data_IF_439554274566
#
_entry.id   IF_439554274566
#
_cell.length_a   1.000
_cell.length_b   1.000
_cell.length_c   1.000
_cell.angle_alpha   90.00
_cell.angle_beta   90.00
_cell.angle_gamma   90.00
#
_symmetry.space_group_name_H-M   'P 1'
#
loop_
_entity.id
_entity.type
_entity.pdbx_description
1 polymer ?
#
# COMPACT_ATOMS: atom_id res chain seq x y z
N UNK A 1 -10.55 -11.99 -19.74
CA UNK A 1 -10.82 -10.71 -19.33
C UNK A 1 -10.39 -10.18 -19.18
N UNK A 2 -9.74 -9.24 -19.47
CA UNK A 2 -8.35 -8.67 -18.25
C UNK A 2 -9.28 -7.54 -16.65
N UNK A 3 -7.70 -8.57 -15.85
CA UNK A 3 -7.55 -7.69 -14.54
C UNK A 3 -8.34 -6.22 -14.71
N UNK A 4 -9.91 -6.15 -14.13
CA UNK A 4 -9.51 -4.87 -13.45
C UNK A 4 -8.70 -4.07 -12.08
N UNK A 5 -7.88 -3.41 -12.40
CA UNK A 5 -7.73 -3.52 -10.88
C UNK A 5 -8.10 -2.59 -9.48
N UNK A 6 -8.58 -3.37 -9.39
CA UNK A 6 -9.56 -3.00 -8.60
C UNK A 6 -9.53 -2.16 -6.91
N UNK A 7 -7.86 -1.98 -7.72
CA UNK A 7 -7.40 -0.67 -6.16
C UNK A 7 -7.44 0.68 -6.36
N UNK A 8 -8.48 1.14 -5.47
CA UNK A 8 -8.27 3.00 -5.08
C UNK A 8 -7.54 3.20 -5.48
N UNK A 9 -7.43 4.98 -5.78
CA UNK A 9 -6.58 5.68 -6.16
C UNK A 9 -5.70 6.05 -5.05
N UNK A 10 -6.04 5.77 -3.48
CA UNK A 10 -5.50 6.02 -2.65
C UNK A 10 -4.48 4.31 -2.29
N UNK A 11 -4.98 3.30 -2.34
CA UNK A 11 -3.98 1.86 -2.49
C UNK A 11 -3.10 2.11 -3.62
N UNK A 12 -3.15 2.93 -4.58
CA UNK A 12 -2.25 2.92 -5.70
C UNK A 12 -1.35 4.22 -5.15
N UNK A 13 -1.32 4.74 -4.57
CA UNK A 13 -0.70 5.86 -4.22
C UNK A 13 0.56 5.12 -2.98
N UNK A 14 -0.39 4.55 -2.11
CA UNK A 14 0.41 3.51 -1.06
C UNK A 14 0.62 2.84 -1.81
N UNK A 15 0.69 2.35 -2.82
CA UNK A 15 1.93 1.37 -3.84
C UNK A 15 2.56 2.30 -3.66
N UNK A 16 2.55 2.99 -4.64
CA UNK A 16 3.64 4.01 -5.33
C UNK A 16 4.65 4.29 -4.19
N UNK A 17 4.42 4.48 -3.23
CA UNK A 17 4.89 5.33 -1.90
C UNK A 17 5.86 4.28 -1.39
N UNK A 18 5.17 3.26 -1.16
CA UNK A 18 5.72 2.17 0.58
C UNK A 18 5.91 1.04 -0.76
N UNK A 19 5.39 0.62 -1.83
CA UNK A 19 5.41 -0.83 -2.39
C UNK A 19 3.87 -2.17 -2.20
N UNK A 20 4.36 -2.60 -2.78
CA UNK A 20 2.78 -3.85 -2.91
C UNK A 20 2.70 -4.60 -1.76
N UNK A 21 3.56 -5.65 -2.38
CA UNK A 21 3.54 -6.80 -1.04
C UNK A 21 5.21 -6.56 -0.18
N UNK A 22 5.90 -5.77 -0.84
CA UNK A 22 7.23 -5.92 -0.36
C UNK A 22 7.44 -4.32 -0.51
N UNK A 23 8.20 -3.76 0.68
CA UNK A 23 9.15 -2.40 0.40
C UNK A 23 9.49 -2.15 -0.70
N UNK A 24 9.23 -0.84 -1.08
CA UNK A 24 10.15 -0.76 -2.81
C UNK A 24 11.59 -0.10 -2.38
N UNK A 25 12.63 0.02 -2.65
CA UNK A 25 14.23 0.57 -2.31
C UNK A 25 13.90 1.74 -1.90
N UNK A 26 13.26 2.83 -2.61
CA UNK A 26 13.28 4.18 -2.35
C UNK A 26 12.81 4.41 -1.14
N UNK A 27 11.23 3.85 -0.34
CA UNK A 27 10.70 3.69 1.05
C UNK A 27 11.79 3.50 1.74
N UNK A 28 12.58 2.24 1.50
CA UNK A 28 13.81 1.33 2.47
C UNK A 28 15.03 2.27 2.73
N UNK A 29 15.06 3.15 1.70
CA UNK A 29 16.26 4.20 1.88
C UNK A 29 15.87 5.45 2.49
N UNK A 30 14.74 5.84 2.55
CA UNK A 30 14.02 6.88 3.27
C UNK A 30 13.90 6.73 4.75
N UNK A 31 13.46 5.16 4.74
CA UNK A 31 13.07 4.86 6.42
C UNK A 31 14.66 4.60 6.98
N UNK A 32 15.64 4.47 6.27
CA UNK A 32 17.12 3.77 6.71
C UNK A 32 17.57 5.29 7.30
N UNK A 33 17.30 6.58 6.28
CA UNK A 33 18.09 7.87 6.47
C UNK A 33 17.37 8.08 7.88
N UNK A 34 16.10 7.98 8.00
CA UNK A 34 15.39 8.51 9.42
C UNK A 34 15.76 7.73 10.26
N UNK A 35 16.15 6.51 9.99
CA UNK A 35 16.36 5.73 11.37
C UNK A 35 15.19 4.53 11.53
N UNK A 36 14.86 4.78 11.00
CA UNK A 36 13.72 3.76 11.34
C UNK A 36 14.25 2.43 10.92
N UNK A 37 13.37 1.29 11.88
CA UNK A 37 14.10 0.04 11.27
C UNK A 37 12.89 -0.66 10.35
N UNK A 38 13.60 -1.53 9.66
CA UNK A 38 12.58 -2.45 8.61
C UNK A 38 11.23 -2.89 9.21
N UNK A 39 11.21 -2.83 9.89
CA UNK A 39 9.87 -4.05 10.65
C UNK A 39 8.91 -2.52 10.99
N UNK A 40 9.34 -1.46 11.18
CA UNK A 40 8.53 -0.36 11.38
C UNK A 40 7.97 0.20 10.31
N UNK A 41 9.01 -0.08 8.95
CA UNK A 41 8.62 0.54 7.81
C UNK A 41 7.32 -0.39 7.13
N UNK A 42 7.63 -1.92 7.86
CA UNK A 42 6.87 -2.16 7.44
C UNK A 42 4.84 -2.48 7.92
N UNK A 43 5.56 -1.98 9.13
CA UNK A 43 4.10 -1.47 9.83
C UNK A 43 3.40 -0.09 9.75
N UNK A 44 4.09 0.72 9.45
CA UNK A 44 3.41 1.98 7.64
C UNK A 44 2.67 1.36 7.00
N UNK A 45 3.27 0.84 6.19
CA UNK A 45 2.72 0.35 5.29
C UNK A 45 2.17 -0.39 5.29
N UNK A 46 1.31 -0.92 5.89
CA UNK A 46 0.17 -2.09 6.77
C UNK A 46 -0.67 -0.64 7.09
N UNK A 47 -0.82 0.20 7.97
CA UNK A 47 -1.30 1.13 8.80
C UNK A 47 -2.10 1.58 7.64
N UNK A 48 -1.11 2.33 6.51
CA UNK A 48 -2.12 3.34 5.61
C UNK A 48 -2.60 2.31 4.95
N UNK A 49 -2.64 1.23 4.31
CA UNK A 49 -3.41 0.29 3.94
C UNK A 49 -4.72 0.18 4.70
N UNK A 50 -4.83 -0.18 5.79
CA UNK A 50 -6.17 -0.32 7.11
C UNK A 50 -6.49 1.00 6.84
N UNK A 51 -5.87 2.33 6.90
CA UNK A 51 -6.62 3.73 7.09
C UNK A 51 -7.34 3.82 6.11
N UNK A 52 -6.39 3.94 4.33
CA UNK A 52 -7.43 3.49 3.31
C UNK A 52 -8.81 2.79 3.17
N UNK A 53 -8.61 1.18 3.53
CA UNK A 53 -9.56 0.28 3.87
C UNK A 53 -10.74 0.78 4.95
N UNK A 54 -10.46 1.60 5.63
CA UNK A 54 -11.28 2.29 6.78
C UNK A 54 -12.19 3.72 6.23
N UNK A 55 -11.74 4.03 5.00
CA UNK A 55 -11.83 5.19 4.34
C UNK A 55 -11.63 6.19 4.56
N UNK A 56 -10.68 6.19 6.03
CA UNK A 56 -10.13 7.61 7.06
C UNK A 56 -9.22 8.66 5.65
N UNK A 57 -8.57 7.64 5.11
CA UNK A 57 -7.71 8.42 4.06
C UNK A 57 -8.80 8.86 2.09
N UNK A 58 -8.65 10.06 2.45
CA UNK A 58 -9.71 10.02 1.00
C UNK A 58 -8.80 11.09 0.41
N UNK A 59 -8.04 10.26 -1.20
CA UNK A 59 -7.42 11.43 -2.20
C UNK A 59 -6.20 10.98 -1.79
N UNK A 60 -5.66 11.04 -2.97
CA UNK A 60 -3.38 11.29 -2.93
C UNK A 60 -3.19 12.01 -1.74
N UNK A 61 -3.62 13.11 -1.63
CA UNK A 61 -2.48 14.14 -0.61
C UNK A 61 -3.17 13.72 0.87
N UNK A 62 -4.06 12.66 0.72
CA UNK A 62 -4.59 12.54 2.72
C UNK A 62 -3.33 11.52 2.89
N UNK A 63 -3.10 10.61 1.95
CA UNK A 63 -2.14 9.69 2.17
C UNK A 63 -0.87 9.66 2.01
N UNK A 64 -0.82 10.88 1.37
CA UNK A 64 0.85 12.10 1.27
C UNK A 64 1.14 12.26 2.66
N UNK A 65 0.32 13.04 3.43
CA UNK A 65 0.40 13.98 4.84
C UNK A 65 0.45 12.76 5.41
N UNK A 66 -0.39 11.67 5.44
CA UNK A 66 -0.31 10.81 6.64
C UNK A 66 0.93 10.02 6.33
N UNK A 67 1.84 9.65 5.66
CA UNK A 67 3.10 8.97 5.41
C UNK A 67 3.65 9.69 5.99
N UNK A 68 3.84 10.89 5.96
CA UNK A 68 5.02 12.33 6.31
C UNK A 68 5.06 11.70 7.96
N UNK A 69 3.76 12.39 8.40
CA UNK A 69 3.33 12.23 10.08
C UNK A 69 3.85 10.83 10.76
N UNK A 70 3.64 9.84 9.88
CA UNK A 70 4.27 8.40 10.28
C UNK A 70 5.40 8.11 10.16
N UNK A 71 5.98 8.82 9.38
CA UNK A 71 7.59 9.01 9.29
C UNK A 71 8.25 10.00 10.28
N UNK A 72 7.75 10.92 10.26
CA UNK A 72 7.64 12.05 11.57
C UNK A 72 7.90 11.33 13.11
N UNK A 73 6.91 10.64 13.33
CA UNK A 73 6.62 9.76 14.76
C UNK A 73 7.69 8.71 14.83
N UNK A 74 7.67 7.54 14.08
CA UNK A 74 8.95 6.70 14.08
C UNK A 74 10.43 7.61 13.44
N UNK A 75 10.64 8.23 13.32
CA UNK A 75 11.78 8.59 12.86
C UNK A 75 12.88 9.22 13.99
N UNK A 76 13.98 8.62 14.17
CA UNK A 76 14.34 9.42 14.87
C UNK A 76 15.43 10.04 14.92
N UNK A 77 15.75 10.20 12.94
CA UNK A 77 16.68 11.69 13.08
C UNK A 77 15.41 12.07 11.95
N UNK A 78 15.96 14.01 12.25
CA UNK A 78 15.29 14.82 11.61
C UNK A 78 15.60 14.83 10.38
N UNK A 79 14.66 14.53 9.06
CA UNK A 79 15.46 14.71 7.58
C UNK A 79 14.89 15.77 7.22
N UNK A 80 15.59 16.58 6.58
CA UNK A 80 15.08 17.96 5.55
C UNK A 80 14.62 17.85 4.54
N UNK A 81 14.39 16.72 3.45
CA UNK A 81 13.53 16.62 2.36
C UNK A 81 13.08 15.77 2.73
N UNK A 82 11.59 16.39 1.43
CA UNK A 82 10.17 16.00 1.35
C UNK A 82 9.90 14.60 0.71
N UNK A 83 9.75 13.52 0.88
CA UNK A 83 10.27 11.82 0.39
C UNK A 83 8.94 11.74 -0.63
N UNK A 84 8.08 12.90 -0.42
CA UNK A 84 6.54 12.76 -0.97
C UNK A 84 6.94 13.52 -2.60
N UNK A 85 7.74 14.41 -2.55
CA UNK A 85 7.62 15.16 -3.94
C UNK A 85 9.27 14.50 -4.99
N UNK A 86 10.09 13.50 -3.97
CA UNK A 86 10.96 13.22 -4.92
C UNK A 86 10.04 11.86 -5.68
N UNK A 87 8.71 11.19 -5.32
CA UNK A 87 8.37 10.15 -5.31
C UNK A 87 7.36 10.42 -6.32
N UNK A 88 7.07 12.04 -6.38
CA UNK A 88 6.26 12.61 -7.30
C UNK A 88 6.31 12.79 -9.05
N UNK A 89 7.94 12.98 -9.04
CA UNK A 89 8.47 13.37 -10.14
C UNK A 89 8.83 11.96 -10.85
N UNK A 90 8.68 11.01 -10.04
CA UNK A 90 8.98 9.82 -10.97
C UNK A 90 7.42 9.57 -11.91
N UNK A 91 6.66 9.55 -12.36
CA UNK A 91 5.78 9.70 -13.04
C UNK A 91 5.61 10.94 -13.98
N UNK A 92 6.11 10.90 -15.71
CA UNK A 92 6.44 9.32 -15.65
C UNK A 92 7.78 9.28 -17.07
N UNK A 93 9.23 8.85 -16.56
CA UNK A 93 10.13 9.06 -17.45
C UNK A 93 10.31 8.06 -18.24
N UNK A 94 8.74 7.14 -17.88
CA UNK A 94 8.81 5.92 -18.90
C UNK A 94 7.73 6.15 -19.71
N UNK A 95 7.21 6.58 -20.19
CA UNK A 95 6.41 6.58 -21.22
C UNK A 95 6.97 5.93 -22.51
N UNK A 96 7.40 4.77 -22.33
CA UNK A 96 6.60 3.55 -23.92
C UNK A 96 8.18 3.37 -24.50
N UNK A 97 9.44 3.37 -23.75
CA UNK A 97 9.89 2.13 -24.49
C UNK A 97 10.52 0.72 -24.12
N UNK A 98 9.02 0.07 -24.52
CA UNK A 98 9.25 -1.52 -24.70
C UNK A 98 10.52 -1.96 -25.36
N UNK A 99 11.09 -2.47 -24.80
CA UNK A 99 12.26 -3.11 -25.85
C UNK A 99 11.71 -3.65 -27.34
N UNK A 100 11.90 -3.81 -28.39
CA UNK A 100 11.59 -3.92 -29.55
C UNK A 100 11.21 -5.30 -29.45
N UNK A 101 10.61 -6.43 -29.36
CA UNK A 101 9.98 -7.83 -29.48
C UNK A 101 11.21 -8.49 -30.52
N UNK A 102 12.32 -9.40 -29.79
CA UNK A 102 13.63 -10.03 -30.58
C UNK A 102 13.10 -10.81 -31.94
N UNK A 103 12.94 -10.41 -33.39
CA UNK A 103 12.10 -11.36 -34.60
C UNK A 103 12.66 -12.76 -34.36
N UNK A 104 13.30 -13.12 -33.32
CA UNK A 104 13.25 -14.78 -33.10
C UNK A 104 12.90 -15.59 -31.73
N UNK A 105 12.19 -16.38 -32.11
CA UNK A 105 11.56 -17.21 -30.60
C UNK A 105 13.15 -17.23 -29.78
N UNK A 106 13.25 -17.53 -28.63
CA UNK A 106 14.42 -17.93 -28.37
C UNK A 106 14.97 -19.54 -28.64
N UNK A 107 15.76 -20.19 -29.27
CA UNK A 107 15.21 -21.96 -29.21
C UNK A 107 15.70 -23.01 -28.09
N UNK A 108 15.97 -22.33 -26.90
CA UNK A 108 16.21 -22.99 -26.14
C UNK A 108 16.27 -21.69 -24.65
N UNK A 109 15.69 -22.47 -23.53
CA UNK A 109 15.22 -21.73 -22.23
C UNK A 109 16.82 -22.35 -21.36
N UNK A 110 17.97 -21.45 -22.16
CA UNK A 110 19.24 -21.72 -20.92
C UNK A 110 19.10 -21.84 -19.95
N UNK A 111 18.01 -20.30 -19.50
CA UNK A 111 17.67 -19.68 -18.01
C UNK A 111 16.79 -21.62 -17.17
N UNK A 112 16.17 -21.94 -17.72
CA UNK A 112 14.99 -23.24 -17.02
C UNK A 112 16.19 -24.60 -16.78
N UNK A 113 17.53 -24.47 -17.75
CA UNK A 113 18.42 -25.53 -17.38
C UNK A 113 19.73 -25.03 -16.49
N UNK A 114 19.86 -23.88 -16.08
CA UNK A 114 20.51 -23.88 -14.44
C UNK A 114 19.24 -23.35 -13.47
N UNK A 115 18.84 -23.68 -13.06
CA UNK A 115 17.56 -23.81 -11.59
C UNK A 115 17.85 -25.15 -11.08
N UNK A 116 18.31 -25.61 -10.40
CA UNK A 116 18.10 -26.73 -9.57
C UNK A 116 16.83 -26.95 -8.92
N UNK A 117 16.71 -28.15 -9.01
CA UNK A 117 14.75 -27.74 -8.30
C UNK A 117 14.66 -27.52 -6.97
N UNK A 118 14.13 -26.66 -6.64
CA UNK A 118 13.67 -25.95 -5.91
C UNK A 118 13.44 -27.17 -4.69
N UNK A 119 14.14 -27.73 -3.13
CA UNK A 119 14.16 -28.08 -1.93
C UNK A 119 12.79 -27.45 -1.78
N UNK A 120 11.45 -28.56 -1.53
CA UNK A 120 10.15 -27.82 -0.83
C UNK A 120 10.28 -27.82 0.15
N UNK A 121 10.76 -26.86 1.01
CA UNK A 121 10.97 -26.58 2.52
C UNK A 121 10.27 -26.28 3.29
N UNK A 122 9.34 -27.55 3.93
CA UNK A 122 8.06 -27.81 4.52
C UNK A 122 8.04 -27.29 5.61
N UNK A 123 7.52 -25.46 5.23
CA UNK A 123 6.79 -24.77 6.13
C UNK A 123 5.55 -25.14 6.37
N UNK A 124 5.12 -25.85 7.30
CA UNK A 124 4.35 -26.08 8.18
C UNK A 124 3.46 -24.71 8.54
N UNK A 125 2.43 -24.21 8.22
CA UNK A 125 1.43 -23.07 8.81
C UNK A 125 1.38 -23.21 10.30
N UNK A 126 1.81 -22.44 11.28
CA UNK A 126 1.43 -22.50 12.42
C UNK A 126 0.33 -21.85 12.58
N UNK A 127 -0.21 -22.86 13.44
CA UNK A 127 -2.28 -22.21 13.39
C UNK A 127 -2.38 -20.96 14.17
N UNK A 128 -3.38 -20.30 12.98
CA UNK A 128 -3.10 -18.78 14.21
C UNK A 128 -3.40 -19.02 15.49
N UNK A 129 -2.99 -17.95 16.34
CA UNK A 129 -3.28 -17.49 17.61
C UNK A 129 -4.67 -17.26 17.82
N UNK A 130 -5.24 -18.20 18.88
CA UNK A 130 -6.67 -17.81 19.33
C UNK A 130 -6.98 -16.36 19.08
N UNK A 131 -8.46 -15.37 18.51
CA UNK A 131 -8.84 -14.44 19.07
C UNK A 131 -9.02 -14.30 20.56
N UNK A 132 -8.80 -13.34 21.06
CA UNK A 132 -9.67 -12.84 22.13
C UNK A 132 -10.77 -12.25 22.27
N UNK A 133 -11.79 -12.21 23.08
CA UNK A 133 -13.34 -11.34 23.64
C UNK A 133 -12.79 -10.08 23.03
N UNK A 134 -11.47 -9.39 23.49
CA UNK A 134 -10.97 -8.17 22.86
C UNK A 134 -11.02 -7.39 21.73
N UNK A 135 -10.09 -9.17 21.19
CA UNK A 135 -10.34 -8.90 19.26
C UNK A 135 -11.66 -8.33 18.51
N UNK A 136 -12.05 -9.14 19.16
CA UNK A 136 -13.90 -9.35 18.78
C UNK A 136 -14.58 -7.76 18.56
N UNK A 137 -14.44 -7.33 19.84
CA UNK A 137 -15.00 -5.98 20.56
C UNK A 137 -14.13 -5.19 19.53
N UNK A 138 -12.67 -4.97 19.30
CA UNK A 138 -11.82 -4.02 18.57
C UNK A 138 -13.21 -4.18 17.28
N UNK A 139 -13.16 -5.11 16.52
CA UNK A 139 -13.93 -5.68 15.15
C UNK A 139 -15.08 -4.71 15.08
N UNK A 140 -15.96 -5.12 15.81
CA UNK A 140 -17.07 -4.78 16.08
C UNK A 140 -17.15 -3.38 16.38
N UNK A 141 -16.28 -2.57 16.87
CA UNK A 141 -15.96 -1.05 16.97
C UNK A 141 -15.85 -0.20 15.65
N UNK A 142 -15.01 -0.91 15.03
CA UNK A 142 -14.11 -0.99 13.69
C UNK A 142 -15.21 -1.06 12.85
N UNK A 143 -15.88 -2.40 12.48
CA UNK A 143 -17.01 -2.11 11.73
C UNK A 143 -18.11 -0.98 11.66
N UNK A 144 -18.82 -0.18 13.20
CA UNK A 144 -19.57 0.46 13.64
C UNK A 144 -18.99 1.85 12.89
N UNK A 145 -17.92 1.79 13.12
CA UNK A 145 -17.63 3.37 12.79
C UNK A 145 -17.84 3.27 11.32
N UNK A 146 -17.21 2.52 10.53
CA UNK A 146 -17.23 2.32 8.63
C UNK A 146 -18.93 2.57 8.41
N UNK A 147 -19.99 1.62 9.04
CA UNK A 147 -21.49 1.83 9.10
C UNK A 147 -21.54 3.16 9.29
N UNK A 148 -21.28 4.23 10.36
CA UNK A 148 -21.30 5.26 10.76
C UNK A 148 -21.07 6.44 9.49
N UNK A 149 -19.73 6.16 9.00
CA UNK A 149 -19.00 7.24 8.14
C UNK A 149 -19.78 6.77 6.89
N UNK A 150 -20.65 5.91 6.69
CA UNK A 150 -21.42 5.53 5.22
C UNK A 150 -22.88 6.07 5.26
N UNK A 151 -23.50 5.95 6.55
CA UNK A 151 -24.45 6.54 6.77
C UNK A 151 -24.54 8.05 6.99
N UNK A 152 -23.59 8.87 7.06
CA UNK A 152 -23.09 10.29 7.01
C UNK A 152 -22.91 10.86 6.04
N UNK A 153 -22.42 9.91 4.58
CA UNK A 153 -22.25 10.15 3.10
C UNK A 153 -23.52 10.25 2.46
N UNK A 154 -24.05 9.12 3.13
CA UNK A 154 -25.61 8.68 2.62
C UNK A 154 -26.77 10.18 2.96
N UNK A 155 -26.61 10.55 3.80
CA UNK A 155 -27.43 11.55 4.48
C UNK A 155 -27.31 12.61 3.67
N UNK A 156 -25.61 12.94 3.38
CA UNK A 156 -25.45 14.02 2.63
C UNK A 156 -26.36 14.20 1.16
N UNK A 157 -25.89 13.59 0.47
CA UNK A 157 -26.72 12.56 -0.55
C UNK A 157 -28.08 13.24 -0.60
N UNK A 158 -28.91 12.42 0.25
CA UNK A 158 -30.37 12.84 0.39
C UNK A 158 -30.72 13.99 0.37
N UNK A 159 -29.56 15.19 1.80
CA UNK A 159 -30.76 16.25 1.29
C UNK A 159 -29.78 17.25 0.71
N UNK A 160 -28.55 17.04 -0.26
CA UNK A 160 -28.74 17.57 -1.25
C UNK A 160 -29.27 17.71 -2.83
N UNK A 161 -30.29 15.91 -2.64
CA UNK A 161 -31.66 15.89 -3.60
C UNK A 161 -32.35 16.77 -2.99
N UNK A 162 -33.20 16.77 -2.13
CA UNK A 162 -33.62 17.46 -1.33
C UNK A 162 -33.58 19.12 -1.30
N UNK A 163 -32.68 19.95 -1.36
CA UNK A 163 -32.57 20.79 -1.89
C UNK A 163 -32.64 21.13 -3.14
N UNK A 164 -32.68 20.55 -3.72
CA UNK A 164 -32.70 20.42 -5.62
C UNK A 164 -34.24 20.12 -5.78
N UNK A 165 -35.15 19.72 -5.52
CA UNK A 165 -36.95 19.52 -5.37
C UNK A 165 -37.25 20.76 -5.24
#
# INVERSE_FOLDING_TARGET
MGFYNTNTVEEKRVNKLTGDIHINDAFKEETQKRGIPIYDAYNIQKRLYHEVEQEMLVGEAAVDARLMELLEERGKKKVSHNYIEEIADDAPKSKGMIPARPKQAPVRNEILDSIPPRGRDGKTFNKRPEKTTADYLNRIFLQNQKIINQNKKVIELLTKIEEKL
#
